data_IF_365085052087
#
_entry.id   IF_365085052087
#
_cell.length_a   1.000
_cell.length_b   1.000
_cell.length_c   1.000
_cell.angle_alpha   90.00
_cell.angle_beta   90.00
_cell.angle_gamma   90.00
#
_symmetry.space_group_name_H-M   'P 1'
#
loop_
_entity.id
_entity.type
_entity.pdbx_description
1 polymer ?
#
# COMPACT_ATOMS: atom_id res chain seq x y z
N UNK A 1 -23.40 -19.66 -3.56
CA UNK A 1 -22.41 -19.32 -2.79
C UNK A 1 -23.08 -18.14 -2.28
N UNK A 2 -23.06 -17.57 -0.75
CA UNK A 2 -23.23 -16.20 -0.13
C UNK A 2 -22.30 -16.05 0.43
N UNK A 3 -21.28 -15.11 -0.21
CA UNK A 3 -20.19 -14.77 0.58
C UNK A 3 -20.74 -13.63 1.84
N UNK A 4 -20.15 -13.68 2.81
CA UNK A 4 -20.78 -12.94 4.31
C UNK A 4 -19.57 -11.88 4.39
N UNK A 5 -18.42 -12.48 4.44
CA UNK A 5 -17.36 -11.38 4.23
C UNK A 5 -16.94 -9.95 3.67
N UNK A 6 -17.07 -9.09 4.22
CA UNK A 6 -16.51 -7.87 4.01
C UNK A 6 -14.50 -8.29 3.44
N UNK A 7 -14.69 -7.62 2.36
CA UNK A 7 -13.09 -7.76 1.31
C UNK A 7 -11.99 -6.96 2.07
N UNK A 8 -11.14 -7.74 2.60
CA UNK A 8 -10.26 -7.24 3.37
C UNK A 8 -8.92 -7.11 2.43
N UNK A 9 -8.78 -5.42 2.44
CA UNK A 9 -7.18 -4.49 1.36
C UNK A 9 -6.25 -4.58 1.75
N UNK A 10 -5.95 -5.12 0.66
CA UNK A 10 -4.25 -5.81 0.57
C UNK A 10 -3.45 -5.11 0.09
N UNK A 11 -2.13 -4.57 0.27
CA UNK A 11 -1.23 -4.02 -0.47
C UNK A 11 -0.03 -4.73 -1.38
N UNK A 12 0.52 -3.88 -1.85
CA UNK A 12 1.30 -5.40 -2.68
C UNK A 12 2.32 -5.69 -1.78
N UNK A 13 2.20 -5.59 -1.05
CA UNK A 13 4.00 -6.47 0.28
C UNK A 13 2.68 -7.34 1.20
N UNK A 14 1.15 -7.39 1.12
CA UNK A 14 0.81 -8.19 2.00
C UNK A 14 0.27 -9.46 0.64
N UNK A 15 0.29 -9.05 -0.80
CA UNK A 15 0.08 -9.72 -1.84
C UNK A 15 1.24 -10.56 -2.32
N UNK A 16 2.41 -9.78 -2.21
CA UNK A 16 3.43 -10.89 -2.24
C UNK A 16 3.77 -11.72 -1.32
N UNK A 17 3.63 -11.51 0.07
CA UNK A 17 4.26 -12.89 0.85
C UNK A 17 2.72 -13.46 0.92
N UNK A 18 1.67 -13.44 0.30
CA UNK A 18 0.74 -14.52 0.10
C UNK A 18 1.26 -15.21 -1.14
N UNK A 19 1.72 -15.10 -2.13
CA UNK A 19 1.70 -15.63 -3.55
C UNK A 19 3.17 -16.05 -3.25
N UNK A 20 4.07 -15.86 -2.60
CA UNK A 20 5.55 -16.43 -2.21
C UNK A 20 5.00 -17.54 -1.55
N UNK A 21 4.25 -17.84 -0.59
CA UNK A 21 4.11 -18.64 0.60
C UNK A 21 3.16 -20.49 -0.63
N UNK A 22 2.76 -19.54 -1.78
CA UNK A 22 1.73 -20.43 -2.68
C UNK A 22 2.56 -20.70 -3.50
N UNK A 23 3.82 -20.52 -4.30
CA UNK A 23 4.08 -20.83 -5.57
C UNK A 23 4.58 -22.21 -5.84
N UNK A 24 5.03 -22.98 -4.89
CA UNK A 24 5.40 -24.23 -4.82
C UNK A 24 4.26 -25.01 -5.26
N UNK A 25 2.87 -24.46 -5.23
CA UNK A 25 1.80 -25.39 -5.31
C UNK A 25 0.86 -24.90 -6.54
N UNK A 26 1.68 -24.25 -7.79
CA UNK A 26 0.86 -23.88 -8.39
C UNK A 26 1.76 -24.07 -9.45
N UNK A 27 2.77 -24.63 -9.85
CA UNK A 27 3.51 -24.98 -11.22
C UNK A 27 2.78 -24.22 -12.50
N UNK A 28 1.62 -24.62 -12.46
CA UNK A 28 1.20 -24.43 -14.17
C UNK A 28 1.04 -22.96 -14.12
N UNK A 29 1.34 -21.92 -13.37
CA UNK A 29 0.91 -20.80 -13.05
C UNK A 29 1.80 -20.31 -13.07
N UNK A 30 3.22 -19.97 -13.43
CA UNK A 30 4.65 -20.11 -12.39
C UNK A 30 4.99 -18.76 -13.66
N UNK A 31 4.48 -18.50 -14.72
CA UNK A 31 4.64 -16.92 -15.74
C UNK A 31 3.88 -16.08 -15.19
N UNK A 32 2.67 -16.06 -14.70
CA UNK A 32 1.96 -15.36 -14.23
C UNK A 32 2.28 -14.76 -12.67
N UNK A 33 2.57 -15.82 -11.70
CA UNK A 33 3.10 -15.40 -10.48
C UNK A 33 4.42 -14.29 -11.07
N UNK A 34 5.14 -14.79 -11.75
CA UNK A 34 6.58 -14.55 -11.70
C UNK A 34 6.03 -12.80 -12.09
N UNK A 35 5.37 -12.24 -12.93
CA UNK A 35 5.06 -11.23 -13.08
C UNK A 35 4.17 -10.47 -12.25
N UNK A 36 3.23 -11.34 -11.42
CA UNK A 36 2.88 -10.54 -10.29
C UNK A 36 3.69 -10.21 -8.96
N UNK A 37 4.99 -11.43 -8.57
CA UNK A 37 5.47 -10.84 -7.82
C UNK A 37 6.38 -9.51 -8.58
N UNK A 38 6.91 -9.49 -9.34
CA UNK A 38 7.53 -8.26 -10.16
C UNK A 38 6.50 -6.71 -10.09
N UNK A 39 5.54 -6.76 -10.12
CA UNK A 39 4.35 -5.86 -10.01
C UNK A 39 4.39 -5.37 -8.08
N UNK A 40 4.32 -6.29 -7.49
CA UNK A 40 4.01 -6.24 -6.20
C UNK A 40 5.42 -6.05 -5.82
N UNK A 41 6.70 -5.69 -6.26
CA UNK A 41 7.51 -5.54 -5.19
C UNK A 41 7.32 -4.23 -4.66
N UNK A 42 7.95 -4.40 -3.34
CA UNK A 42 7.71 -3.00 -2.79
C UNK A 42 8.60 -2.56 -2.08
N UNK A 43 8.41 -1.12 -2.24
CA UNK A 43 9.82 -0.49 -1.81
C UNK A 43 10.37 -0.31 -0.15
N UNK A 44 9.63 -1.28 0.76
CA UNK A 44 9.27 -1.97 1.97
C UNK A 44 8.74 -2.71 2.85
N UNK A 45 9.79 -3.41 3.93
CA UNK A 45 9.57 -4.90 4.35
C UNK A 45 8.23 -4.39 4.92
N UNK A 46 7.36 -5.63 4.85
CA UNK A 46 5.52 -5.83 5.72
C UNK A 46 5.68 -5.07 6.69
N UNK A 47 6.78 -5.26 7.67
CA UNK A 47 6.43 -4.86 9.16
C UNK A 47 6.46 -2.77 9.09
N UNK A 48 7.46 -2.69 8.12
CA UNK A 48 7.26 -1.04 8.08
C UNK A 48 6.27 -0.88 7.01
N UNK A 49 5.49 -1.30 6.18
CA UNK A 49 4.12 -1.17 5.74
C UNK A 49 3.03 -0.97 6.67
N UNK A 50 2.69 -1.78 7.25
CA UNK A 50 2.30 -2.07 8.48
C UNK A 50 2.34 -1.14 9.49
N UNK A 51 3.33 -0.12 10.00
CA UNK A 51 3.53 0.59 10.53
C UNK A 51 3.21 1.66 9.99
N UNK A 52 3.53 2.18 8.93
CA UNK A 52 3.42 3.47 7.95
C UNK A 52 1.77 3.37 7.67
N UNK A 53 0.47 2.05 7.48
CA UNK A 53 -0.24 2.30 7.30
C UNK A 53 -1.01 2.67 8.90
N UNK A 54 -0.99 2.23 9.86
CA UNK A 54 -1.39 2.45 10.75
C UNK A 54 -1.35 4.42 11.51
N UNK A 55 -0.01 4.55 11.06
CA UNK A 55 0.22 5.66 10.96
C UNK A 55 -0.31 7.15 9.76
N UNK A 56 -0.91 6.50 9.01
CA UNK A 56 -1.47 7.44 7.92
C UNK A 56 -2.84 7.19 8.02
N UNK A 57 -3.43 5.18 8.82
CA UNK A 57 -4.62 6.29 9.62
C UNK A 57 -5.31 7.14 10.60
N UNK A 58 -3.74 7.15 11.31
CA UNK A 58 -3.92 7.64 12.85
C UNK A 58 -4.14 9.07 12.37
N UNK A 59 -3.26 9.75 10.81
CA UNK A 59 -3.52 10.79 10.43
C UNK A 59 -4.74 11.17 9.90
N UNK A 60 -5.53 10.67 9.61
CA UNK A 60 -6.80 10.65 9.19
C UNK A 60 -6.95 10.44 7.28
N UNK A 61 -6.09 9.67 6.98
CA UNK A 61 -5.94 8.57 5.93
C UNK A 61 -7.41 7.83 5.92
N UNK A 62 -8.48 7.32 5.08
CA UNK A 62 -8.48 6.49 4.67
C UNK A 62 -7.89 5.02 4.57
N UNK A 63 -8.67 3.74 5.05
CA UNK A 63 -7.61 2.56 4.66
C UNK A 63 -7.39 2.80 3.16
N UNK A 64 -8.10 2.68 2.37
CA UNK A 64 -8.14 2.75 1.00
C UNK A 64 -6.89 3.68 0.48
N UNK A 65 -6.93 4.89 0.73
CA UNK A 65 -5.80 6.14 0.30
C UNK A 65 -4.27 5.51 1.13
N UNK A 66 -4.58 4.89 2.08
CA UNK A 66 -3.06 4.58 2.95
C UNK A 66 -2.28 3.26 1.88
N UNK A 67 -3.29 2.33 1.85
CA UNK A 67 -2.76 1.73 1.20
C UNK A 67 -2.30 2.08 -0.55
N UNK A 68 -3.10 2.64 -0.90
CA UNK A 68 -2.98 3.23 -2.29
C UNK A 68 -1.22 4.07 -2.33
N UNK A 69 -1.06 4.45 -1.35
CA UNK A 69 -0.06 5.42 -0.61
C UNK A 69 1.25 4.29 -0.53
N UNK A 70 1.07 3.35 0.27
CA UNK A 70 2.35 2.37 0.24
C UNK A 70 2.27 1.67 -1.12
N UNK A 71 1.32 1.59 -2.01
CA UNK A 71 1.84 0.94 -3.21
C UNK A 71 2.48 1.66 -4.13
N UNK A 72 2.23 3.11 -4.12
CA UNK A 72 2.60 4.16 -5.05
C UNK A 72 3.95 4.58 -4.54
N UNK A 73 4.11 4.51 -3.18
CA UNK A 73 5.09 4.96 -2.79
C UNK A 73 5.50 6.80 -3.20
N UNK A 74 4.69 7.57 -2.48
CA UNK A 74 4.92 9.12 -3.19
C UNK A 74 6.22 9.93 -2.89
N UNK A 75 6.65 10.52 -4.07
CA UNK A 75 7.86 11.29 -3.88
C UNK A 75 7.67 13.21 -4.01
N UNK A 76 6.77 13.37 -3.63
CA UNK A 76 6.51 14.65 -3.67
C UNK A 76 4.68 14.87 -3.20
N UNK A 77 4.65 16.13 -3.04
CA UNK A 77 3.43 16.66 -2.56
C UNK A 77 2.46 16.18 -3.41
N UNK A 78 2.42 16.79 -5.12
CA UNK A 78 1.83 16.62 -6.00
C UNK A 78 1.70 15.19 -6.09
N UNK A 79 2.53 14.34 -5.69
CA UNK A 79 1.98 12.58 -5.59
C UNK A 79 0.92 12.10 -4.57
N UNK A 80 0.91 12.98 -3.69
CA UNK A 80 -0.28 12.79 -3.15
C UNK A 80 -2.04 13.51 -3.09
N UNK A 81 -1.61 14.10 -3.88
CA UNK A 81 -3.31 14.91 -4.79
C UNK A 81 -3.58 13.60 -5.63
N UNK A 82 -3.04 12.50 -5.86
CA UNK A 82 -3.27 11.70 -6.89
C UNK A 82 -4.25 10.52 -5.96
N UNK A 83 -3.93 10.39 -4.69
CA UNK A 83 -4.67 9.44 -4.15
C UNK A 83 -5.57 9.82 -3.13
N UNK A 84 -5.36 10.90 -2.28
CA UNK A 84 -5.62 11.97 -1.30
C UNK A 84 -6.89 12.82 -1.98
N UNK A 85 -8.19 12.48 -2.12
CA UNK A 85 -9.73 13.36 -2.10
C UNK A 85 -9.26 14.23 -0.95
N UNK A 86 -9.68 15.93 -1.60
CA UNK A 86 -9.89 17.04 -0.90
C UNK A 86 -8.73 17.41 -0.15
N UNK A 87 -7.14 17.13 -0.20
CA UNK A 87 -6.19 17.36 -0.01
C UNK A 87 -5.75 18.61 0.46
N UNK A 88 -6.31 19.42 0.25
CA UNK A 88 -5.82 20.78 0.47
C UNK A 88 -6.98 21.45 1.85
N UNK A 89 -8.24 20.89 2.16
CA UNK A 89 -9.09 21.31 2.83
C UNK A 89 -9.02 19.91 4.24
N UNK A 90 -8.63 18.84 3.90
CA UNK A 90 -8.12 17.97 4.98
C UNK A 90 -7.10 17.96 5.65
N UNK A 91 -6.08 18.58 5.28
CA UNK A 91 -4.46 18.32 5.33
C UNK A 91 -3.30 19.51 5.57
N UNK A 92 -3.11 20.12 6.78
CA UNK A 92 -2.11 21.15 6.53
C UNK A 92 -1.00 20.93 5.65
N UNK A 93 -0.20 21.88 5.03
CA UNK A 93 1.20 21.58 4.33
C UNK A 93 2.32 21.23 5.37
N UNK A 94 2.01 21.26 6.78
CA UNK A 94 2.66 20.09 7.73
C UNK A 94 2.35 18.96 7.72
N UNK A 95 1.69 18.72 7.83
CA UNK A 95 0.96 17.36 7.83
C UNK A 95 0.85 16.31 6.60
N UNK A 96 1.35 16.93 5.18
CA UNK A 96 1.77 16.54 4.14
C UNK A 96 2.72 16.22 4.37
N UNK A 97 3.80 17.23 5.00
CA UNK A 97 5.55 16.87 4.71
C UNK A 97 5.27 15.61 5.72
N UNK A 98 4.74 15.32 6.65
CA UNK A 98 4.98 14.37 7.68
C UNK A 98 4.47 13.24 7.02
N UNK A 99 3.48 12.64 5.73
CA UNK A 99 2.96 12.13 5.40
C UNK A 99 4.23 11.61 3.91
N UNK A 100 4.64 12.40 3.10
CA UNK A 100 5.86 12.33 2.53
C UNK A 100 7.04 11.63 3.15
N UNK A 101 7.44 12.15 4.05
CA UNK A 101 8.69 11.89 5.32
C UNK A 101 8.55 10.12 5.45
N UNK A 102 7.09 9.31 5.65
CA UNK A 102 7.14 7.98 5.64
C UNK A 102 7.43 7.41 4.59
N UNK A 103 7.88 8.03 3.70
CA UNK A 103 8.38 7.17 2.22
C UNK A 103 9.59 7.23 1.76
N UNK A 104 10.41 8.54 2.93
CA UNK A 104 11.88 9.25 2.04
C UNK A 104 12.38 8.41 3.00
N UNK A 105 12.56 7.88 4.21
CA UNK A 105 13.54 7.23 5.26
C UNK A 105 13.66 5.47 4.86
N UNK A 106 13.60 5.52 3.42
CA UNK A 106 13.59 3.58 3.17
C UNK A 106 14.54 3.68 1.94
#
# INVERSE_FOLDING_TARGET
MKIKSRPKLLAKVDALDIINRNLESHSDQMELLEKVQLYCKSSMSRDDAARTKQILIDMGLTEFESIQLLDFSPKSIVCLQLVVEDMEERFTDEDLFRILNLFNNK
#
